data_IF_628623250865
#
_entry.id   IF_628623250865
#
_cell.length_a   1.000
_cell.length_b   1.000
_cell.length_c   1.000
_cell.angle_alpha   90.00
_cell.angle_beta   90.00
_cell.angle_gamma   90.00
#
_symmetry.space_group_name_H-M   'P 1'
#
loop_
_entity.id
_entity.type
_entity.pdbx_description
1 polymer ?
#
# COMPACT_ATOMS: atom_id res chain seq x y z
N UNK A 1 -7.77 4.50 2.01
CA UNK A 1 -7.21 4.60 1.10
C UNK A 1 -7.84 4.79 -0.60
N UNK A 2 -8.50 4.72 -1.24
CA UNK A 2 -9.70 4.49 -1.78
C UNK A 2 -10.33 5.88 -2.03
N UNK A 3 -10.54 5.84 -0.76
CA UNK A 3 -11.44 7.35 0.03
C UNK A 3 -10.87 8.21 -0.36
N UNK A 4 -8.95 8.49 -0.40
CA UNK A 4 -8.30 9.35 -0.42
C UNK A 4 -8.23 9.73 -2.43
N UNK A 5 -8.19 8.68 -2.93
CA UNK A 5 -8.48 9.16 -4.54
C UNK A 5 -9.68 9.79 -4.33
N UNK A 6 -10.84 9.01 -4.27
CA UNK A 6 -12.07 9.82 -4.38
C UNK A 6 -11.99 11.17 -4.07
N UNK A 7 -11.82 11.95 -2.80
CA UNK A 7 -11.93 12.83 -2.11
C UNK A 7 -10.75 13.61 -2.78
N UNK A 8 -9.24 13.07 -3.85
CA UNK A 8 -8.64 13.56 -4.31
C UNK A 8 -9.50 14.38 -5.77
N UNK A 9 -9.90 13.14 -6.45
CA UNK A 9 -10.82 13.35 -7.56
C UNK A 9 -11.74 14.33 -7.28
N UNK A 10 -12.77 14.35 -6.14
CA UNK A 10 -13.44 15.28 -6.20
C UNK A 10 -13.57 16.22 -5.64
N UNK A 11 -12.91 16.82 -4.85
CA UNK A 11 -11.87 18.01 -4.57
C UNK A 11 -11.23 18.69 -5.54
N UNK A 12 -10.01 17.95 -6.83
CA UNK A 12 -10.01 18.31 -8.32
C UNK A 12 -10.89 18.73 -9.40
N UNK A 13 -12.35 17.90 -9.29
CA UNK A 13 -13.32 18.11 -10.00
C UNK A 13 -14.18 19.35 -9.68
N UNK A 14 -14.08 19.54 -8.27
CA UNK A 14 -15.02 20.70 -7.39
C UNK A 14 -14.24 21.97 -8.01
N UNK A 15 -13.06 21.70 -7.66
CA UNK A 15 -12.41 23.39 -8.12
C UNK A 15 -12.73 23.62 -10.34
N UNK A 16 -13.52 24.48 -10.22
CA UNK A 16 -14.14 24.73 -11.65
C UNK A 16 -13.07 24.81 -12.60
N UNK A 17 -11.92 24.26 -13.07
CA UNK A 17 -10.79 24.57 -13.89
C UNK A 17 -11.15 23.62 -14.80
N UNK A 18 -11.98 24.94 -16.40
CA UNK A 18 -12.23 23.67 -17.55
C UNK A 18 -11.07 23.14 -18.03
N UNK A 19 -10.20 22.60 -17.90
CA UNK A 19 -9.17 21.37 -18.21
C UNK A 19 -8.85 20.49 -17.63
N UNK A 20 -9.45 19.86 -16.76
CA UNK A 20 -9.36 19.04 -15.93
C UNK A 20 -8.91 17.51 -16.76
N UNK A 21 -7.50 17.38 -16.93
CA UNK A 21 -6.94 16.13 -17.33
C UNK A 21 -7.06 15.24 -16.57
N UNK A 22 -7.99 14.66 -16.68
CA UNK A 22 -7.72 13.13 -16.06
C UNK A 22 -6.63 12.42 -16.02
N UNK A 23 -5.74 12.39 -17.44
CA UNK A 23 -5.12 11.55 -17.76
C UNK A 23 -3.80 12.26 -16.65
N UNK A 24 -3.55 13.39 -16.18
CA UNK A 24 -2.62 14.12 -15.47
C UNK A 24 -2.90 13.85 -14.46
N UNK A 25 -4.47 13.90 -13.80
CA UNK A 25 -5.19 14.00 -12.33
C UNK A 25 -4.81 12.22 -11.97
N UNK A 26 -4.88 11.27 -12.80
CA UNK A 26 -4.76 9.70 -12.79
C UNK A 26 -3.03 9.41 -11.85
N UNK A 27 -2.34 9.96 -12.84
CA UNK A 27 -0.62 10.09 -13.21
C UNK A 27 -0.40 10.99 -11.63
N UNK A 28 -0.85 11.77 -11.49
CA UNK A 28 -0.24 11.90 -9.67
C UNK A 28 -0.49 11.22 -8.44
N UNK A 29 -1.68 10.90 -8.94
CA UNK A 29 -2.56 9.88 -7.70
C UNK A 29 -1.52 9.01 -7.29
N UNK A 30 -1.60 8.42 -8.77
CA UNK A 30 -0.39 7.30 -8.94
C UNK A 30 0.50 7.21 -8.43
N UNK A 31 1.70 8.25 -8.45
CA UNK A 31 2.95 8.45 -8.61
C UNK A 31 2.63 8.61 -7.06
N UNK A 32 1.97 9.59 -5.90
CA UNK A 32 1.99 9.23 -4.50
C UNK A 32 1.74 8.44 -4.16
N UNK A 33 0.36 7.82 -4.53
CA UNK A 33 0.55 6.27 -4.16
C UNK A 33 1.17 5.13 -4.12
N UNK A 34 2.50 5.04 -5.14
CA UNK A 34 3.46 4.41 -5.11
C UNK A 34 4.79 4.97 -4.42
N UNK A 35 4.70 5.80 -3.88
CA UNK A 35 5.70 6.46 -3.26
C UNK A 35 5.91 6.79 -1.80
N UNK A 36 4.20 6.79 -1.30
CA UNK A 36 3.93 7.12 -0.01
C UNK A 36 4.10 5.70 0.76
N UNK A 37 5.20 5.91 2.10
CA UNK A 37 4.84 4.46 2.91
C UNK A 37 3.92 4.03 3.54
N UNK A 38 3.54 2.76 3.51
CA UNK A 38 2.25 2.50 3.98
C UNK A 38 2.81 1.87 5.22
N UNK A 39 2.13 2.27 6.53
CA UNK A 39 2.76 2.16 8.16
C UNK A 39 2.16 0.38 8.37
N UNK A 40 0.87 -0.10 7.86
CA UNK A 40 0.76 -1.18 7.64
C UNK A 40 1.27 -2.42 7.01
N UNK A 41 1.97 -1.93 5.94
CA UNK A 41 2.61 -3.00 5.31
C UNK A 41 4.47 -3.52 6.35
N UNK A 42 4.44 -4.68 5.99
CA UNK A 42 6.00 -4.76 7.20
C UNK A 42 7.38 -3.90 6.64
N UNK A 43 7.66 -3.21 7.93
CA UNK A 43 9.07 -2.55 7.50
C UNK A 43 8.51 -1.11 6.90
N UNK A 44 7.49 -0.60 6.83
CA UNK A 44 6.90 0.64 6.37
C UNK A 44 7.02 0.51 4.84
N UNK A 45 7.03 0.06 3.81
CA UNK A 45 7.06 -0.14 2.59
C UNK A 45 6.39 0.69 2.11
N UNK A 46 7.15 1.38 0.48
CA UNK A 46 6.37 2.06 0.10
C UNK A 46 5.35 1.26 -0.91
N UNK A 47 4.38 1.35 -1.61
CA UNK A 47 3.48 0.27 -2.27
C UNK A 47 4.21 -0.40 -3.85
N UNK A 48 5.29 0.81 -4.40
CA UNK A 48 6.24 0.71 -5.45
C UNK A 48 7.20 -0.20 -4.69
N UNK A 49 7.73 -0.13 -3.80
CA UNK A 49 9.07 -1.00 -3.23
C UNK A 49 8.38 -2.75 -3.07
N UNK A 50 6.84 -2.74 -2.31
CA UNK A 50 6.38 -4.43 -2.59
C UNK A 50 5.70 -4.58 -3.94
N UNK A 51 5.94 -3.85 -5.00
CA UNK A 51 5.48 -4.21 -5.89
C UNK A 51 6.21 -4.74 -6.86
N UNK A 52 7.12 -4.10 -7.04
CA UNK A 52 8.68 -3.80 -8.43
C UNK A 52 9.92 -4.58 -7.69
N UNK A 53 9.67 -4.67 -6.42
CA UNK A 53 11.07 -4.63 -5.86
C UNK A 53 12.22 -4.06 -5.27
N UNK A 54 11.90 -2.40 -5.82
CA UNK A 54 12.54 -1.26 -5.79
C UNK A 54 11.83 0.24 -5.04
N UNK A 55 12.37 0.68 -4.28
CA UNK A 55 12.36 2.51 -4.44
C UNK A 55 11.94 3.10 -5.80
N UNK A 56 11.49 4.13 -5.63
CA UNK A 56 11.15 4.82 -6.69
C UNK A 56 11.76 6.29 -6.42
N UNK A 57 12.75 6.67 -7.04
CA UNK A 57 13.44 7.65 -6.99
C UNK A 57 12.57 9.08 -6.79
N UNK A 58 12.40 9.90 -6.10
CA UNK A 58 11.86 11.10 -5.87
C UNK A 58 12.88 11.83 -5.53
N UNK A 59 12.62 13.44 -5.50
CA UNK A 59 13.63 14.53 -5.45
C UNK A 59 13.96 14.89 -4.37
N UNK A 60 13.26 14.18 -2.87
CA UNK A 60 13.71 14.03 -1.68
C UNK A 60 14.40 12.54 -1.78
N UNK A 61 14.62 11.71 -2.17
CA UNK A 61 15.20 10.41 -1.93
C UNK A 61 16.33 10.56 -2.75
N UNK A 62 16.48 11.43 -3.43
CA UNK A 62 17.52 11.87 -4.53
C UNK A 62 18.47 12.63 -3.28
N UNK A 63 18.07 13.86 -2.61
CA UNK A 63 18.61 14.42 -1.72
C UNK A 63 19.13 14.32 -0.35
N UNK A 64 18.17 13.13 -0.09
CA UNK A 64 18.48 12.29 1.24
C UNK A 64 19.78 11.74 1.45
N UNK A 65 20.54 12.00 2.00
CA UNK A 65 22.32 11.21 2.38
C UNK A 65 21.95 9.76 2.68
N UNK A 66 22.56 8.85 1.79
CA UNK A 66 22.98 7.39 1.78
C UNK A 66 23.18 7.52 3.39
N UNK A 67 22.75 7.64 4.21
CA UNK A 67 22.82 7.18 5.79
C UNK A 67 22.22 5.82 5.90
N UNK A 68 23.00 4.60 6.44
CA UNK A 68 22.78 3.16 6.21
C UNK A 68 22.00 3.11 7.59
N UNK A 69 21.11 4.26 7.85
CA UNK A 69 20.03 3.43 8.98
C UNK A 69 19.29 2.51 8.57
N UNK A 70 19.78 1.17 9.18
CA UNK A 70 19.53 -0.11 9.66
C UNK A 70 18.64 -0.05 10.58
N UNK A 71 17.72 1.26 11.12
CA UNK A 71 16.96 1.08 12.37
C UNK A 71 15.91 0.66 11.93
N UNK A 72 15.04 -0.71 12.67
CA UNK A 72 14.64 -1.36 13.00
C UNK A 72 13.54 -0.67 13.49
N UNK A 73 12.98 0.38 13.11
CA UNK A 73 11.97 1.48 14.03
C UNK A 73 10.40 0.48 14.22
N UNK A 74 10.27 -0.53 13.88
CA UNK A 74 8.98 -1.13 13.60
C UNK A 74 9.10 -2.47 15.06
N UNK A 75 10.38 -3.28 15.61
CA UNK A 75 10.20 -4.29 16.04
C UNK A 75 9.02 -4.34 17.75
N UNK A 76 9.00 -3.12 18.01
CA UNK A 76 8.30 -3.30 19.72
C UNK A 76 6.92 -2.82 18.61
N UNK A 77 6.42 -2.25 17.58
CA UNK A 77 5.33 -2.29 16.99
C UNK A 77 4.75 -3.96 16.51
N UNK A 78 5.57 -4.39 15.77
CA UNK A 78 5.28 -5.96 15.23
C UNK A 78 5.13 -6.57 16.23
N UNK A 79 6.44 -6.83 17.13
CA UNK A 79 6.07 -7.46 18.56
C UNK A 79 4.83 -7.23 18.90
N UNK A 80 4.22 -6.17 19.00
CA UNK A 80 2.88 -5.79 19.78
C UNK A 80 1.46 -5.97 19.28
N UNK A 81 2.02 -6.04 17.62
CA UNK A 81 0.83 -6.84 16.38
C UNK A 81 0.94 -8.28 16.64
N UNK A 82 1.75 -8.83 16.64
CA UNK A 82 2.06 -10.39 16.84
C UNK A 82 1.50 -11.08 18.06
N UNK A 83 1.34 -10.16 19.45
CA UNK A 83 1.11 -10.25 20.59
C UNK A 83 -0.17 -10.76 20.66
N UNK A 84 -1.30 -9.20 20.01
CA UNK A 84 -2.51 -8.93 20.15
C UNK A 84 -3.17 -9.13 19.04
N UNK A 85 -2.66 -9.65 17.52
CA UNK A 85 -3.40 -10.35 16.59
C UNK A 85 -3.29 -11.59 16.93
N UNK A 86 -4.00 -12.51 17.53
CA UNK A 86 -3.98 -13.82 17.65
C UNK A 86 -4.62 -14.28 16.20
N UNK A 87 -4.00 -14.03 15.56
CA UNK A 87 -4.04 -14.29 13.83
C UNK A 87 -3.63 -15.56 13.91
N UNK A 88 -4.20 -16.81 14.77
CA UNK A 88 -3.40 -17.79 14.00
C UNK A 88 -3.61 -18.98 12.70
N UNK A 89 -2.41 -18.12 11.68
CA UNK A 89 -2.48 -18.89 10.82
C UNK A 89 -3.19 -19.98 10.50
N UNK A 90 -4.31 -20.09 9.60
CA UNK A 90 -5.15 -21.30 9.38
C UNK A 90 -4.42 -22.55 8.36
N UNK A 91 -3.74 -23.34 9.28
CA UNK A 91 -3.26 -24.41 8.77
C UNK A 91 -4.28 -25.64 8.59
N UNK A 92 -4.12 -26.51 7.56
CA UNK A 92 -4.47 -28.10 7.00
C UNK A 92 -3.99 -28.66 6.84
N UNK A 93 -3.90 -30.04 7.65
CA UNK A 93 -3.46 -31.08 7.71
C UNK A 93 -4.05 -31.71 6.39
N UNK A 94 -3.30 -32.80 5.57
CA UNK A 94 -4.46 -33.96 4.74
C UNK A 94 -5.05 -34.77 5.73
N UNK A 95 -6.47 -34.23 4.95
CA UNK A 95 -7.48 -35.20 5.74
C UNK A 95 -8.03 -34.30 6.52
N UNK A 96 -8.33 -32.99 6.77
CA UNK A 96 -8.87 -31.97 7.11
C UNK A 96 -10.04 -31.76 6.41
N UNK A 97 -11.60 -31.94 6.73
CA UNK A 97 -12.89 -31.74 6.24
C UNK A 97 -12.72 -30.11 5.86
N UNK A 98 -12.85 -29.28 5.09
CA UNK A 98 -12.85 -27.99 5.15
C UNK A 98 -13.77 -27.38 3.60
N UNK A 99 -14.20 -25.96 4.33
CA UNK A 99 -15.45 -25.71 2.97
C UNK A 99 -14.76 -24.43 2.30
N UNK A 100 -14.92 -24.57 0.76
CA UNK A 100 -14.62 -23.77 -0.32
C UNK A 100 -16.07 -23.26 -0.83
N UNK A 101 -15.30 -22.14 -1.38
CA UNK A 101 -15.89 -20.73 -1.99
C UNK A 101 -15.98 -21.39 -3.41
N UNK A 102 -17.28 -21.53 -3.99
CA UNK A 102 -17.67 -21.80 -5.24
C UNK A 102 -17.39 -20.42 -5.94
N UNK A 103 -17.25 -20.45 -6.88
CA UNK A 103 -17.28 -19.13 -7.72
C UNK A 103 -18.21 -20.01 -9.10
N UNK A 104 -19.44 -18.72 -9.22
CA UNK A 104 -20.12 -18.95 -10.15
C UNK A 104 -18.94 -18.23 -11.18
N UNK A 105 -19.32 -19.54 -12.75
CA UNK A 105 -18.44 -18.93 -13.74
C UNK A 105 -19.39 -18.01 -14.11
N UNK A 106 -19.34 -16.60 -14.63
CA UNK A 106 -19.80 -16.12 -15.93
C UNK A 106 -20.00 -16.60 -17.04
N UNK A 107 -21.27 -16.97 -17.78
CA UNK A 107 -22.06 -17.88 -18.66
C UNK A 107 -21.90 -16.15 -19.77
#
# INVERSE_FOLDING_TARGET
MVDVYKRFIKNKALQAVDCFDMNLATSQFLWSYRTTANPATPGNCTTAKAHLGRQLRTILNLIRPEIATQFDENVKQNESFERHCGTKHRSFKVKDTVFYRFKRESA
#
